data_IF_536993793319
#
_entry.id   IF_536993793319
#
_cell.length_a   1.000
_cell.length_b   1.000
_cell.length_c   1.000
_cell.angle_alpha   90.00
_cell.angle_beta   90.00
_cell.angle_gamma   90.00
#
_symmetry.space_group_name_H-M   'P 1'
#
loop_
_entity.id
_entity.type
_entity.pdbx_description
1 polymer ?
#
# COMPACT_ATOMS: atom_id res chain seq x y z
N UNK A 1 7.32 -27.74 -7.03
CA UNK A 1 6.82 -27.97 -5.69
C UNK A 1 7.87 -27.07 -5.51
N UNK A 2 7.41 -25.51 -5.39
CA UNK A 2 8.40 -24.51 -4.56
C UNK A 2 8.30 -24.48 -2.93
N UNK A 3 9.17 -24.38 -2.43
CA UNK A 3 9.41 -24.05 -0.80
C UNK A 3 8.37 -23.16 -0.35
N UNK A 4 7.37 -23.29 0.16
CA UNK A 4 6.58 -22.14 1.12
C UNK A 4 7.65 -21.08 1.71
N UNK A 5 7.88 -19.68 1.60
CA UNK A 5 8.53 -19.16 2.06
C UNK A 5 7.64 -18.07 3.03
N UNK A 6 8.01 -16.81 4.20
CA UNK A 6 7.61 -16.14 5.17
C UNK A 6 6.78 -15.30 3.86
N UNK A 7 6.97 -14.88 2.82
CA UNK A 7 6.31 -13.87 2.12
C UNK A 7 4.97 -14.37 1.87
N UNK A 8 4.87 -16.02 1.49
CA UNK A 8 3.71 -16.16 1.23
C UNK A 8 2.40 -16.51 2.10
N UNK A 9 3.32 -16.88 3.01
CA UNK A 9 2.33 -17.04 4.39
C UNK A 9 1.48 -15.96 4.89
N UNK A 10 2.66 -15.30 4.89
CA UNK A 10 2.42 -13.50 5.28
C UNK A 10 0.85 -12.95 4.22
N UNK A 11 1.15 -13.36 2.83
CA UNK A 11 -0.18 -13.32 2.27
C UNK A 11 -1.09 -13.92 1.82
N UNK A 12 -0.95 -15.23 2.80
CA UNK A 12 -2.22 -16.10 2.85
C UNK A 12 -2.87 -15.37 4.28
N UNK A 13 -2.38 -14.87 4.80
CA UNK A 13 -2.82 -14.14 6.20
C UNK A 13 -3.27 -12.98 5.85
N UNK A 14 -2.78 -11.88 5.04
CA UNK A 14 -3.21 -10.93 4.46
C UNK A 14 -4.90 -10.88 4.07
N UNK A 15 -5.24 -12.27 3.13
CA UNK A 15 -6.73 -12.77 3.02
C UNK A 15 -7.30 -12.59 3.92
N UNK A 16 -7.07 -12.76 4.77
CA UNK A 16 -8.26 -12.88 6.16
C UNK A 16 -9.08 -11.43 6.53
N UNK A 17 -7.63 -10.23 6.23
CA UNK A 17 -9.06 -8.84 6.10
C UNK A 17 -9.28 -8.40 5.10
N UNK A 18 -10.24 -7.28 5.54
CA UNK A 18 -10.59 -6.23 4.56
C UNK A 18 -9.77 -5.59 3.92
N UNK A 19 -10.01 -5.23 2.47
CA UNK A 19 -9.12 -4.55 1.70
C UNK A 19 -7.64 -5.25 0.90
N UNK A 20 -7.08 -4.66 -0.02
CA UNK A 20 -6.18 -5.41 -1.13
C UNK A 20 -4.85 -6.27 0.02
N UNK A 21 -4.99 -6.97 -0.03
CA UNK A 21 -3.80 -7.90 0.78
C UNK A 21 -2.44 -7.48 0.09
N UNK A 22 -2.17 -7.18 -0.95
CA UNK A 22 -0.62 -6.82 -1.46
C UNK A 22 -0.81 -5.53 -0.68
N UNK A 23 -1.79 -4.23 -0.66
CA UNK A 23 -1.36 -3.08 0.15
C UNK A 23 -1.53 -3.02 1.49
N UNK A 24 -1.55 -4.20 2.19
CA UNK A 24 -1.89 -4.01 3.61
C UNK A 24 -0.71 -4.69 3.59
N UNK A 25 0.14 -5.59 3.08
CA UNK A 25 1.70 -5.87 2.73
C UNK A 25 2.45 -4.97 2.74
N UNK A 26 2.19 -4.21 1.91
CA UNK A 26 3.31 -2.61 1.23
C UNK A 26 2.76 -1.85 2.39
N UNK A 27 2.19 -1.61 2.78
CA UNK A 27 2.16 -0.67 4.24
C UNK A 27 2.09 -1.08 5.46
N UNK A 28 2.49 -2.40 5.66
CA UNK A 28 3.14 -3.13 6.96
C UNK A 28 4.68 -2.77 6.58
N UNK A 29 5.21 -2.69 5.24
CA UNK A 29 6.53 -2.71 5.53
C UNK A 29 7.18 -2.12 5.45
N UNK A 30 6.01 -1.11 4.53
CA UNK A 30 6.85 0.91 5.00
C UNK A 30 6.46 1.11 6.65
N UNK A 31 5.48 0.75 7.29
CA UNK A 31 5.33 1.15 8.16
C UNK A 31 6.94 0.38 9.25
N UNK A 32 6.95 -0.55 8.96
CA UNK A 32 8.18 -1.51 10.00
C UNK A 32 9.41 -1.01 9.41
N UNK A 33 9.56 -0.51 8.02
CA UNK A 33 10.51 0.10 8.14
C UNK A 33 11.06 2.00 8.69
N UNK A 34 10.15 2.56 8.42
CA UNK A 34 10.36 3.89 8.87
C UNK A 34 9.89 3.63 9.98
N UNK A 35 10.08 2.76 11.21
CA UNK A 35 9.87 2.06 12.32
C UNK A 35 11.37 1.94 12.93
N UNK A 36 12.16 1.06 11.71
CA UNK A 36 13.56 0.55 11.94
C UNK A 36 14.16 1.92 11.96
N UNK A 37 14.07 2.45 10.62
CA UNK A 37 14.81 3.90 10.46
C UNK A 37 14.79 4.94 11.62
N UNK A 38 14.06 5.15 12.79
CA UNK A 38 13.91 5.59 13.86
C UNK A 38 14.82 5.38 14.72
N UNK A 39 15.17 4.37 14.85
CA UNK A 39 15.75 3.20 15.70
C UNK A 39 17.11 3.44 15.35
N UNK A 40 17.36 3.10 14.10
CA UNK A 40 18.58 2.65 13.41
C UNK A 40 19.66 3.81 12.72
N UNK A 41 18.71 4.61 12.47
CA UNK A 41 18.90 5.68 11.20
C UNK A 41 20.42 6.55 12.18
N UNK A 42 20.84 6.74 13.19
CA UNK A 42 22.06 7.32 14.20
C UNK A 42 23.42 6.27 13.46
N UNK A 43 23.11 5.04 13.03
CA UNK A 43 24.20 4.20 12.66
C UNK A 43 24.00 3.79 11.31
N UNK A 44 23.20 4.38 10.69
CA UNK A 44 23.08 3.50 9.10
C UNK A 44 23.42 5.03 8.17
N UNK A 45 24.53 4.46 7.77
CA UNK A 45 25.55 5.93 6.67
C UNK A 45 24.68 5.38 5.39
N UNK A 46 23.79 4.51 4.86
CA UNK A 46 23.20 4.46 3.53
C UNK A 46 21.51 4.46 3.82
N UNK A 47 21.26 4.85 5.13
CA UNK A 47 20.01 5.69 5.09
C UNK A 47 20.15 6.51 5.10
N UNK A 48 21.53 7.07 6.11
CA UNK A 48 21.71 9.09 5.70
C UNK A 48 21.69 9.31 4.32
N UNK A 49 22.88 8.85 3.54
CA UNK A 49 22.99 9.14 2.14
C UNK A 49 22.01 9.16 1.54
N UNK A 50 20.58 8.09 1.52
CA UNK A 50 19.50 7.43 0.97
C UNK A 50 18.63 8.78 1.35
N UNK A 51 18.80 9.66 2.11
CA UNK A 51 17.73 10.80 2.71
C UNK A 51 18.18 11.54 2.21
N UNK A 52 19.55 12.25 2.17
CA UNK A 52 19.98 13.25 1.76
C UNK A 52 19.75 13.52 0.24
N UNK A 53 20.30 12.58 -0.91
CA UNK A 53 19.67 12.11 -1.71
C UNK A 53 18.75 12.53 -2.53
N UNK A 54 17.80 12.15 -1.78
CA UNK A 54 16.13 12.30 -2.38
C UNK A 54 15.84 13.76 -1.47
N UNK A 55 16.54 14.40 -0.38
CA UNK A 55 15.90 15.79 -0.28
C UNK A 55 14.82 15.68 0.89
N UNK A 56 14.80 13.97 1.87
CA UNK A 56 13.91 13.71 2.53
C UNK A 56 13.15 12.60 2.33
N UNK A 57 12.39 12.70 3.77
CA UNK A 57 10.87 11.91 2.72
C UNK A 57 9.76 12.77 2.11
N UNK A 58 9.20 11.93 1.46
CA UNK A 58 8.07 12.97 0.67
C UNK A 58 7.20 13.16 2.20
N UNK A 59 5.98 14.22 1.98
CA UNK A 59 4.78 14.56 2.50
C UNK A 59 4.34 13.17 2.81
N UNK A 60 3.79 12.39 2.15
CA UNK A 60 2.89 11.53 2.56
C UNK A 60 3.84 10.84 3.65
N UNK A 61 4.60 10.02 3.32
CA UNK A 61 6.12 9.33 4.40
C UNK A 61 6.19 10.33 5.63
N UNK A 62 6.62 11.38 5.65
CA UNK A 62 6.64 12.62 6.36
C UNK A 62 5.23 12.12 7.89
N UNK A 63 4.07 12.32 7.25
CA UNK A 63 2.57 12.37 7.50
C UNK A 63 3.38 11.05 8.49
N UNK A 64 3.21 10.09 7.71
CA UNK A 64 3.08 8.33 8.22
C UNK A 64 4.36 8.31 9.56
N UNK A 65 5.29 9.08 9.19
CA UNK A 65 6.88 9.22 10.10
C UNK A 65 6.25 9.88 11.64
N UNK A 66 5.21 11.12 11.36
CA UNK A 66 4.85 11.86 12.36
C UNK A 66 4.20 11.18 13.08
N UNK A 67 3.16 9.95 12.78
CA UNK A 67 1.72 9.31 13.41
C UNK A 67 2.61 8.62 14.22
N UNK A 68 3.63 7.70 14.27
CA UNK A 68 4.21 7.24 15.59
C UNK A 68 4.66 7.53 16.97
N UNK A 69 4.99 9.00 16.89
CA UNK A 69 4.89 9.56 18.30
C UNK A 69 6.26 9.76 18.65
N UNK A 70 7.32 8.97 18.07
CA UNK A 70 8.90 9.07 18.32
C UNK A 70 9.10 10.37 18.09
N UNK A 71 9.34 10.93 18.61
CA UNK A 71 9.80 12.13 18.26
C UNK A 71 11.13 12.24 18.19
N UNK A 72 11.77 11.49 18.84
CA UNK A 72 13.54 11.94 19.01
C UNK A 72 14.40 11.26 18.01
N UNK A 73 13.78 10.01 17.32
CA UNK A 73 14.34 9.45 15.80
C UNK A 73 14.35 10.31 14.51
N UNK A 74 12.31 10.86 14.71
CA UNK A 74 12.10 11.66 13.67
C UNK A 74 13.22 13.04 13.28
N UNK A 75 13.19 13.93 14.72
CA UNK A 75 13.95 15.18 14.75
C UNK A 75 15.40 14.78 14.44
N UNK A 76 15.88 13.98 14.97
CA UNK A 76 17.33 13.30 14.16
C UNK A 76 17.43 13.04 13.15
N UNK A 77 16.36 12.59 12.43
CA UNK A 77 16.40 11.79 11.01
C UNK A 77 16.68 13.22 9.64
N UNK A 78 15.66 14.51 10.86
CA UNK A 78 15.71 16.01 9.70
C UNK A 78 16.61 16.63 10.13
N UNK A 79 17.67 16.64 10.97
CA UNK A 79 18.79 17.16 11.99
C UNK A 79 19.92 16.77 10.81
N UNK A 80 19.90 15.61 10.19
CA UNK A 80 21.26 15.27 9.36
C UNK A 80 20.88 16.34 8.19
N UNK A 81 19.37 15.91 7.58
CA UNK A 81 19.03 17.03 6.78
C UNK A 81 19.20 18.48 6.88
N UNK A 82 18.89 18.90 8.14
CA UNK A 82 19.39 20.14 7.81
C UNK A 82 20.46 20.96 8.09
N UNK A 83 21.25 19.95 8.60
CA UNK A 83 23.10 20.48 8.76
C UNK A 83 23.53 20.02 7.58
N UNK A 84 23.07 19.76 6.28
CA UNK A 84 23.74 19.38 5.54
C UNK A 84 23.41 20.21 4.48
N UNK A 85 21.92 20.61 4.65
CA UNK A 85 21.39 22.21 3.94
C UNK A 85 22.16 23.28 4.60
N UNK A 86 22.19 23.44 5.44
CA UNK A 86 22.89 24.79 6.35
C UNK A 86 24.41 24.15 5.69
N UNK A 87 24.93 23.42 6.24
CA UNK A 87 26.59 23.77 5.05
C UNK A 87 26.79 23.59 4.21
N UNK A 88 25.67 23.03 3.48
CA UNK A 88 26.31 23.04 1.47
C UNK A 88 25.29 23.92 0.98
N UNK A 89 24.33 24.35 1.33
CA UNK A 89 23.08 24.92 0.43
C UNK A 89 22.44 24.07 -0.25
N UNK A 90 21.48 24.43 -1.18
CA UNK A 90 21.26 23.10 -2.30
C UNK A 90 22.11 22.76 -3.10
N UNK A 91 22.72 21.70 -2.87
CA UNK A 91 23.60 21.16 -3.69
C UNK A 91 22.86 19.84 -4.84
N UNK A 92 23.80 19.22 -5.78
CA UNK A 92 23.65 18.00 -6.64
C UNK A 92 23.40 16.95 -5.65
N UNK A 93 24.44 17.06 -4.38
CA UNK A 93 24.07 15.88 -3.41
C UNK A 93 22.15 15.85 -2.25
N UNK A 94 21.74 17.22 -2.84
CA UNK A 94 20.10 17.49 -1.90
C UNK A 94 19.05 17.23 -3.30
N UNK A 95 18.32 16.48 -3.25
CA UNK A 95 17.04 16.45 -3.96
C UNK A 95 17.45 16.44 -5.28
N UNK A 96 18.14 14.92 -5.43
CA UNK A 96 17.91 14.81 -7.11
C UNK A 96 16.99 14.70 -7.79
N UNK A 97 16.50 14.99 -9.08
CA UNK A 97 15.41 15.27 -9.66
C UNK A 97 14.71 13.69 -9.94
N UNK A 98 15.23 12.97 -9.29
CA UNK A 98 15.61 11.54 -9.76
C UNK A 98 14.97 10.53 -8.73
N UNK A 99 15.47 11.27 -7.37
CA UNK A 99 16.12 10.24 -6.12
C UNK A 99 14.55 9.95 -5.71
N UNK A 100 14.31 9.26 -5.59
CA UNK A 100 13.12 8.58 -4.66
C UNK A 100 12.75 8.39 -3.27
N UNK A 101 12.21 8.97 -2.41
CA UNK A 101 12.01 8.96 -0.99
C UNK A 101 12.16 7.37 -0.74
N UNK A 102 13.05 7.26 -0.13
CA UNK A 102 13.42 5.69 0.29
C UNK A 102 12.25 5.43 0.94
N UNK A 103 10.95 5.55 1.47
CA UNK A 103 10.25 5.03 1.87
C UNK A 103 9.16 5.12 0.72
N UNK A 104 8.84 5.48 -0.14
CA UNK A 104 8.53 5.30 -1.34
C UNK A 104 9.19 3.73 -2.02
N UNK A 105 10.39 3.96 -1.86
CA UNK A 105 11.60 2.76 -2.65
C UNK A 105 10.69 1.73 -1.97
N UNK A 106 10.79 1.67 -0.94
CA UNK A 106 10.47 0.20 -0.27
C UNK A 106 9.08 -0.19 -0.17
N UNK A 107 8.10 0.71 -0.66
CA UNK A 107 6.75 0.57 -0.77
C UNK A 107 6.43 -0.71 -2.18
N UNK A 108 7.33 0.09 -3.18
CA UNK A 108 8.05 -0.68 -4.34
C UNK A 108 8.41 -1.84 -4.69
N UNK A 109 9.41 -1.77 -3.85
CA UNK A 109 10.14 -3.17 -3.29
C UNK A 109 8.95 -4.17 -2.77
N UNK A 110 8.13 -3.62 -1.70
CA UNK A 110 7.36 -4.57 -1.12
C UNK A 110 6.31 -5.05 -1.97
N UNK A 111 5.76 -4.21 -2.97
CA UNK A 111 4.91 -4.30 -4.39
C UNK A 111 5.29 -5.40 -5.18
N UNK A 112 6.45 -5.36 -5.19
CA UNK A 112 7.28 -6.14 -6.44
C UNK A 112 7.54 -7.86 -5.75
N UNK A 113 7.63 -7.75 -4.03
CA UNK A 113 7.86 -8.97 -3.76
C UNK A 113 6.76 -9.89 -3.37
N UNK A 114 5.19 -8.94 -2.57
CA UNK A 114 4.31 -9.63 -2.67
C UNK A 114 3.00 -9.95 -3.94
N UNK A 115 3.33 -8.86 -4.77
CA UNK A 115 2.75 -9.48 -6.16
C UNK A 115 3.34 -10.41 -7.05
N UNK A 116 4.71 -10.47 -7.00
CA UNK A 116 5.73 -11.88 -7.72
C UNK A 116 5.51 -13.46 -6.42
N UNK A 117 5.03 -12.63 -5.70
CA UNK A 117 4.78 -14.21 -4.45
C UNK A 117 3.02 -14.54 -5.16
N UNK A 118 2.54 -13.72 -4.92
CA UNK A 118 0.56 -14.27 -5.56
C UNK A 118 0.83 -14.71 -7.23
N UNK A 119 1.43 -13.71 -7.28
CA UNK A 119 1.83 -15.01 -9.04
C UNK A 119 2.44 -16.41 -8.88
N UNK A 120 3.66 -16.32 -8.28
CA UNK A 120 4.39 -17.87 -8.29
C UNK A 120 3.30 -18.96 -7.44
N UNK A 121 2.23 -18.10 -6.82
CA UNK A 121 1.57 -18.86 -6.00
C UNK A 121 0.10 -19.42 -6.55
N UNK A 122 -0.26 -18.46 -7.78
CA UNK A 122 -1.79 -18.52 -8.18
C UNK A 122 -2.64 -19.95 -7.87
N UNK A 123 -1.95 -20.67 -8.66
CA UNK A 123 -2.45 -22.06 -8.70
C UNK A 123 -2.99 -22.73 -6.79
N UNK A 124 -2.31 -21.69 -5.74
CA UNK A 124 -2.58 -22.78 -4.66
C UNK A 124 -3.80 -22.36 -4.09
N UNK A 125 -4.49 -23.66 -3.24
CA UNK A 125 -5.56 -23.52 -3.13
C UNK A 125 -6.37 -22.32 -2.21
N UNK A 126 -5.71 -21.52 -1.55
CA UNK A 126 -5.68 -20.61 -0.68
C UNK A 126 -6.10 -19.71 -1.76
N UNK A 127 -5.26 -19.33 -2.71
CA UNK A 127 -5.24 -18.24 -3.90
C UNK A 127 -6.48 -18.24 -4.30
N UNK A 128 -6.78 -19.57 -4.89
CA UNK A 128 -7.73 -20.05 -5.81
C UNK A 128 -9.00 -19.45 -5.16
N UNK A 129 -9.29 -20.09 -3.69
CA UNK A 129 -10.62 -19.75 -3.27
C UNK A 129 -10.90 -18.43 -2.80
N UNK A 130 -9.69 -17.32 -2.55
CA UNK A 130 -10.00 -16.11 -2.74
C UNK A 130 -10.32 -15.01 -3.80
N UNK A 131 -9.89 -15.88 -5.22
CA UNK A 131 -10.12 -15.40 -6.43
C UNK A 131 -11.68 -15.66 -6.85
N UNK A 132 -12.12 -17.07 -6.31
CA UNK A 132 -13.48 -17.44 -6.88
C UNK A 132 -14.70 -17.11 -5.68
N UNK A 133 -13.98 -16.62 -4.45
CA UNK A 133 -15.29 -16.06 -3.47
C UNK A 133 -15.53 -14.13 -3.61
N UNK A 134 -14.36 -13.60 -3.00
CA UNK A 134 -14.90 -12.35 -3.33
C UNK A 134 -12.84 -11.87 -3.21
N UNK A 135 -12.61 -11.25 -4.61
CA UNK A 135 -11.16 -10.85 -4.58
C UNK A 135 -11.18 -9.46 -4.51
N UNK A 136 -10.38 -8.81 -3.66
CA UNK A 136 -10.17 -7.55 -3.14
C UNK A 136 -9.03 -6.70 -3.37
N UNK A 137 -8.11 -7.12 -4.62
CA UNK A 137 -7.72 -6.49 -4.65
C UNK A 137 -7.45 -4.81 -5.24
N UNK A 138 -7.21 -3.91 -5.02
CA UNK A 138 -7.32 -2.66 -5.56
C UNK A 138 -7.37 -2.63 -7.76
N UNK A 139 -7.98 -1.80 -7.77
CA UNK A 139 -7.40 -1.56 -9.61
C UNK A 139 -5.72 -1.89 -9.86
N UNK A 140 -5.46 -0.59 -9.22
CA UNK A 140 -3.82 -0.55 -9.53
C UNK A 140 -3.36 -2.26 -9.27
N UNK A 141 -3.20 -3.05 -8.18
CA UNK A 141 -2.80 -4.39 -7.98
C UNK A 141 -3.16 -5.19 -8.81
N UNK A 142 -4.28 -5.23 -9.80
CA UNK A 142 -4.97 -5.97 -10.19
C UNK A 142 -4.08 -5.73 -11.91
N UNK A 143 -4.17 -4.45 -12.06
CA UNK A 143 -3.63 -4.16 -13.45
C UNK A 143 -2.04 -4.80 -13.12
N UNK A 144 -1.31 -4.94 -11.84
CA UNK A 144 -0.22 -5.37 -11.76
C UNK A 144 0.01 -6.64 -11.95
N UNK A 145 -0.73 -7.50 -11.14
CA UNK A 145 -0.63 -8.82 -11.18
C UNK A 145 -0.96 -9.25 -13.01
N UNK A 146 -2.07 -8.85 -13.64
CA UNK A 146 -2.32 -9.04 -15.13
C UNK A 146 -1.41 -8.95 -16.11
N UNK A 147 -0.69 -7.43 -16.12
CA UNK A 147 0.19 -7.39 -17.03
C UNK A 147 1.70 -8.22 -16.89
N UNK A 148 1.63 -8.52 -15.25
CA UNK A 148 3.18 -9.91 -15.43
C UNK A 148 2.88 -11.01 -15.36
N UNK A 149 1.60 -11.56 -15.09
CA UNK A 149 1.40 -12.86 -15.37
C UNK A 149 2.45 -13.67 -16.72
N UNK A 150 2.69 -14.62 -16.19
CA UNK A 150 3.80 -15.48 -16.96
C UNK A 150 3.28 -16.81 -17.50
N UNK A 151 1.75 -17.06 -17.77
CA UNK A 151 1.23 -17.38 -18.67
C UNK A 151 -0.24 -17.11 -19.36
N UNK A 152 -0.56 -17.44 -20.77
CA UNK A 152 -1.89 -16.80 -21.03
C UNK A 152 -2.95 -17.52 -20.30
N UNK A 153 -2.73 -18.55 -19.57
CA UNK A 153 -3.71 -19.42 -19.31
C UNK A 153 -3.74 -18.16 -17.77
N UNK A 154 -2.68 -18.18 -16.72
CA UNK A 154 -2.82 -17.02 -15.61
C UNK A 154 -3.67 -15.77 -16.05
N UNK A 155 -2.91 -15.02 -17.24
CA UNK A 155 -3.23 -13.85 -17.47
C UNK A 155 -5.22 -13.86 -17.83
N UNK A 156 -5.46 -14.66 -18.43
CA UNK A 156 -6.90 -15.03 -18.51
C UNK A 156 -7.52 -15.47 -17.55
N UNK A 157 -7.34 -15.84 -16.48
CA UNK A 157 -7.71 -16.06 -15.17
C UNK A 157 -8.06 -15.11 -14.63
N UNK A 158 -6.89 -14.01 -14.27
CA UNK A 158 -6.57 -12.61 -13.39
C UNK A 158 -7.83 -12.08 -14.50
N UNK A 159 -7.38 -11.73 -16.12
CA UNK A 159 -8.31 -10.66 -16.32
C UNK A 159 -9.72 -10.62 -16.30
N UNK A 160 -10.31 -12.03 -16.00
CA UNK A 160 -11.81 -12.22 -16.23
C UNK A 160 -11.93 -12.13 -14.51
N UNK A 161 -11.50 -12.27 -13.57
CA UNK A 161 -11.48 -11.88 -11.79
C UNK A 161 -11.53 -10.76 -12.46
N UNK A 162 -10.38 -10.09 -12.57
CA UNK A 162 -10.62 -8.51 -13.09
C UNK A 162 -11.66 -7.60 -12.97
N UNK A 163 -12.38 -7.94 -14.21
CA UNK A 163 -13.64 -7.52 -15.00
C UNK A 163 -14.69 -7.72 -13.80
N UNK A 164 -14.75 -9.13 -13.36
CA UNK A 164 -15.77 -9.42 -12.57
C UNK A 164 -15.88 -8.81 -11.02
N UNK A 165 -14.70 -7.92 -10.64
CA UNK A 165 -14.49 -7.30 -9.34
C UNK A 165 -14.82 -5.75 -10.00
N UNK A 166 -14.27 -5.35 -11.09
CA UNK A 166 -14.93 -4.46 -11.93
C UNK A 166 -16.05 -3.80 -12.12
N UNK A 167 -17.13 -4.68 -12.78
CA UNK A 167 -18.12 -5.01 -12.78
C UNK A 167 -19.16 -4.48 -11.11
N UNK A 168 -18.59 -5.72 -10.16
CA UNK A 168 -18.97 -5.35 -8.95
C UNK A 168 -19.41 -4.03 -8.50
N UNK A 169 -18.09 -3.33 -8.49
CA UNK A 169 -17.93 -2.51 -7.71
C UNK A 169 -18.37 -1.29 -8.61
N UNK A 170 -18.98 -1.64 -9.88
CA UNK A 170 -19.43 -0.54 -10.80
C UNK A 170 -21.03 -0.17 -9.85
N UNK A 171 -21.50 -1.61 -10.01
CA UNK A 171 -23.10 -1.92 -9.30
C UNK A 171 -22.74 -1.13 -7.90
N UNK A 172 -21.86 -1.45 -7.13
CA UNK A 172 -21.70 -0.55 -5.78
C UNK A 172 -21.78 0.93 -5.60
N UNK A 173 -21.24 1.42 -6.55
CA UNK A 173 -21.11 3.09 -6.82
C UNK A 173 -22.45 3.28 -7.17
N UNK A 174 -23.11 2.58 -7.94
CA UNK A 174 -24.18 2.73 -9.10
C UNK A 174 -25.68 2.67 -7.55
N UNK A 175 -25.48 1.95 -6.92
CA UNK A 175 -26.59 1.75 -5.83
C UNK A 175 -26.08 2.80 -4.84
N UNK A 176 -25.08 2.75 -4.39
CA UNK A 176 -24.93 3.85 -3.68
C UNK A 176 -25.55 5.30 -4.02
N UNK A 177 -25.06 5.82 -5.46
CA UNK A 177 -25.21 7.31 -6.25
C UNK A 177 -27.05 7.06 -5.66
N UNK A 178 -27.60 5.82 -6.44
CA UNK A 178 -28.98 5.67 -6.39
C UNK A 178 -29.57 5.95 -4.79
N UNK A 179 -29.14 5.87 -3.91
CA UNK A 179 -29.34 5.85 -2.13
C UNK A 179 -29.15 7.06 -2.00
N UNK A 180 -28.02 7.47 -2.11
CA UNK A 180 -28.12 8.64 -1.71
C UNK A 180 -29.01 10.14 -2.57
N UNK A 181 -28.95 9.62 -3.98
CA UNK A 181 -29.44 10.64 -4.10
C UNK A 181 -32.08 10.48 -3.89
N UNK A 182 -31.92 9.30 -3.19
CA UNK A 182 -33.45 8.79 -2.55
C UNK A 182 -33.24 9.90 -1.39
N UNK A 183 -32.25 9.28 -0.22
CA UNK A 183 -31.77 10.03 0.61
C UNK A 183 -31.91 12.10 0.79
N UNK A 184 -31.19 12.25 -0.40
CA UNK A 184 -31.42 14.06 -0.72
C UNK A 184 -32.84 14.28 -0.92
N UNK A 185 -33.47 13.87 -1.61
CA UNK A 185 -34.97 13.76 -2.23
C UNK A 185 -36.15 13.40 -1.03
N UNK A 186 -35.33 13.03 0.37
CA UNK A 186 -36.53 12.55 1.70
C UNK A 186 -36.18 13.32 2.61
N UNK A 187 -34.85 14.08 2.54
CA UNK A 187 -34.15 15.09 3.68
C UNK A 187 -33.89 14.35 5.08
N UNK A 188 -33.03 12.93 4.81
CA UNK A 188 -32.67 12.45 5.73
C UNK A 188 -30.89 12.53 5.64
N UNK A 189 -30.20 13.25 6.62
CA UNK A 189 -29.11 13.64 6.69
C UNK A 189 -27.71 12.55 6.90
N UNK A 190 -27.82 11.02 6.52
CA UNK A 190 -27.14 9.63 7.40
C UNK A 190 -26.78 8.92 6.44
N UNK A 191 -25.84 9.66 5.65
CA UNK A 191 -25.37 9.23 4.34
C UNK A 191 -24.29 7.83 4.99
N UNK A 192 -24.56 6.67 5.31
CA UNK A 192 -23.50 5.86 5.67
C UNK A 192 -22.06 5.76 5.03
N UNK A 193 -21.21 5.38 6.34
CA UNK A 193 -19.67 5.61 5.51
C UNK A 193 -19.63 3.85 4.33
N UNK A 194 -20.66 3.77 3.70
CA UNK A 194 -20.47 3.01 2.34
C UNK A 194 -19.95 3.29 0.96
N UNK A 195 -19.72 4.65 0.95
CA UNK A 195 -18.85 5.57 0.26
C UNK A 195 -17.34 4.84 -0.02
N UNK A 196 -17.16 4.96 1.36
CA UNK A 196 -15.18 4.93 1.73
C UNK A 196 -15.07 3.07 0.58
N UNK A 197 -16.20 2.27 1.00
CA UNK A 197 -16.04 0.95 -0.13
C UNK A 197 -16.41 0.91 -1.04
N UNK A 198 -17.15 2.07 -1.89
CA UNK A 198 -17.02 2.72 -3.45
C UNK A 198 -15.51 3.02 -3.86
N UNK A 199 -15.00 3.48 -3.12
CA UNK A 199 -13.47 4.49 -3.19
C UNK A 199 -12.50 3.63 -3.38
N UNK A 200 -12.66 2.00 -2.25
CA UNK A 200 -11.86 1.17 -1.89
C UNK A 200 -11.14 0.09 -2.67
N UNK A 201 -11.90 0.44 -4.33
CA UNK A 201 -11.15 -0.37 -5.27
C UNK A 201 -10.24 0.42 -6.25
N UNK A 202 -10.21 1.65 -5.86
CA UNK A 202 -9.48 2.85 -6.48
C UNK A 202 -8.43 3.24 -5.59
N UNK A 203 -8.68 3.66 -4.06
CA UNK A 203 -7.33 3.57 -3.47
C UNK A 203 -6.72 3.03 -2.62
N UNK A 204 -5.54 2.78 -2.93
CA UNK A 204 -4.92 1.51 -1.57
C UNK A 204 -5.73 2.03 -0.07
N UNK A 205 -6.03 1.08 0.47
CA UNK A 205 -6.47 1.20 1.98
C UNK A 205 -5.60 1.12 3.24
N UNK A 206 -4.57 2.17 2.77
CA UNK A 206 -3.56 2.60 3.91
C UNK A 206 -4.28 3.78 4.47
N UNK A 207 -5.43 4.48 4.17
CA UNK A 207 -5.82 5.85 4.32
C UNK A 207 -6.84 5.81 5.01
N UNK A 208 -7.28 4.50 4.66
CA UNK A 208 -9.05 4.51 5.16
C UNK A 208 -9.41 4.01 6.55
N UNK A 209 -8.49 3.83 7.31
CA UNK A 209 -8.39 2.32 8.38
C UNK A 209 -7.88 3.40 9.60
N UNK A 210 -7.78 4.35 10.17
CA UNK A 210 -7.97 4.78 11.85
C UNK A 210 -8.15 4.23 12.37
N UNK A 211 -9.29 3.08 12.25
CA UNK A 211 -10.15 2.80 13.25
C UNK A 211 -10.20 0.41 12.94
N UNK A 212 -9.54 0.50 13.87
CA UNK A 212 -9.43 -1.11 14.46
C UNK A 212 -10.00 -1.64 13.83
N UNK A 213 -9.86 -2.79 13.13
CA UNK A 213 -9.99 -4.35 12.71
C UNK A 213 -8.96 -4.94 14.17
N UNK A 214 -10.24 -5.54 14.38
CA UNK A 214 -10.06 -6.70 16.16
C UNK A 214 -8.97 -7.57 15.99
N UNK A 215 -8.82 -8.36 16.93
CA UNK A 215 -7.45 -8.86 17.36
C UNK A 215 -6.46 -8.63 16.87
N UNK A 216 -5.90 -7.73 18.03
CA UNK A 216 -4.98 -8.47 19.50
C UNK A 216 -5.66 -7.70 20.26
#
# INVERSE_FOLDING_TARGET
MGYRHTPFFNLVDALAYKGCPICILVGRAVRRYLQASLYEFVNDPGLQEALLRSGGLCVRHADLLRSFGDGLGAVLLHKTLAQSLADHGVSRRHGSRNAECPACLQAKEALECYGSTFMDHLDEPELQDYLRVEPRLCARCWLWVVERAKTRSARAQLQACFRAAAERQLRNIERYAETANATVSTGHENLDESWKRCLAFFSPLDELDSERGALL
#
